data_IF_968058863519
#
_entry.id   IF_968058863519
#
_cell.length_a   1.000
_cell.length_b   1.000
_cell.length_c   1.000
_cell.angle_alpha   90.00
_cell.angle_beta   90.00
_cell.angle_gamma   90.00
#
_symmetry.space_group_name_H-M   'P 1'
#
loop_
_entity.id
_entity.type
_entity.pdbx_description
1 polymer ?
#
# COMPACT_ATOMS: atom_id res chain seq x y z
N UNK A 1 -70.07 -15.25 10.40
CA UNK A 1 -70.07 -14.21 9.94
C UNK A 1 -69.11 -13.08 10.62
N UNK A 2 -67.60 -13.10 10.13
CA UNK A 2 -66.77 -13.51 9.44
C UNK A 2 -65.26 -12.77 9.35
N UNK A 3 -65.11 -11.30 10.44
CA UNK A 3 -64.79 -10.40 9.98
C UNK A 3 -63.69 -10.15 11.53
N UNK A 4 -63.55 -10.76 12.95
CA UNK A 4 -62.92 -10.64 13.97
C UNK A 4 -61.71 -11.38 13.61
N UNK A 5 -60.87 -12.73 13.04
CA UNK A 5 -60.14 -13.31 13.21
C UNK A 5 -58.49 -13.35 12.31
N UNK A 6 -59.07 -12.46 11.61
CA UNK A 6 -58.14 -11.72 10.17
C UNK A 6 -57.09 -10.63 10.15
N UNK A 7 -57.88 -10.12 11.38
CA UNK A 7 -56.87 -8.63 11.86
C UNK A 7 -55.62 -9.20 12.73
N UNK A 8 -55.56 -10.36 13.08
CA UNK A 8 -54.18 -10.41 14.24
C UNK A 8 -53.00 -11.12 13.59
N UNK A 9 -53.40 -11.44 11.92
CA UNK A 9 -52.49 -11.96 11.17
C UNK A 9 -51.51 -11.25 10.35
N UNK A 10 -51.65 -9.89 9.79
CA UNK A 10 -51.15 -9.51 9.01
C UNK A 10 -50.48 -8.54 9.61
N UNK A 11 -50.78 -7.89 11.09
CA UNK A 11 -49.50 -7.29 12.14
C UNK A 11 -48.41 -7.78 12.26
N UNK A 12 -48.41 -9.35 12.45
CA UNK A 12 -46.94 -10.09 12.78
C UNK A 12 -46.15 -10.58 11.32
N UNK A 13 -46.96 -10.31 9.72
CA UNK A 13 -45.95 -10.40 8.77
C UNK A 13 -45.23 -9.02 8.52
N UNK A 14 -45.78 -7.45 9.18
CA UNK A 14 -45.01 -6.30 8.80
C UNK A 14 -44.35 -5.72 9.83
N UNK A 15 -43.96 -6.75 10.76
CA UNK A 15 -42.96 -6.31 11.91
C UNK A 15 -41.39 -7.28 11.24
N UNK A 16 -41.92 -8.62 10.22
CA UNK A 16 -40.51 -8.98 9.99
C UNK A 16 -40.07 -7.86 8.81
N UNK A 17 -41.24 -6.92 7.94
CA UNK A 17 -40.56 -6.51 6.39
C UNK A 17 -39.74 -5.03 7.11
N UNK A 18 -39.85 -4.58 8.32
CA UNK A 18 -39.03 -3.52 8.60
C UNK A 18 -37.86 -3.39 9.34
N UNK A 19 -37.54 -4.93 9.61
CA UNK A 19 -35.71 -5.02 9.94
C UNK A 19 -34.99 -5.11 8.30
N UNK A 20 -35.75 -4.74 7.48
CA UNK A 20 -35.05 -4.94 6.32
C UNK A 20 -34.65 -3.54 5.69
N UNK A 21 -35.50 -2.35 6.07
CA UNK A 21 -35.22 -0.65 5.91
C UNK A 21 -34.83 -0.23 6.57
N UNK A 22 -34.48 -0.20 7.87
CA UNK A 22 -34.12 0.58 8.73
C UNK A 22 -32.81 0.99 8.29
N UNK A 23 -32.38 1.89 7.39
CA UNK A 23 -31.25 2.95 7.14
C UNK A 23 -30.62 3.29 8.61
N UNK A 24 -29.87 2.72 8.95
CA UNK A 24 -28.87 3.01 10.33
C UNK A 24 -27.85 1.77 10.66
N UNK A 25 -28.04 1.04 9.84
CA UNK A 25 -26.45 -0.02 9.68
C UNK A 25 -25.37 0.62 8.89
N UNK A 26 -24.55 1.07 9.93
CA UNK A 26 -23.24 0.84 9.22
C UNK A 26 -23.14 -0.36 8.23
N UNK A 27 -22.41 -0.10 6.62
CA UNK A 27 -22.70 -1.05 5.97
C UNK A 27 -20.93 -1.53 6.34
N UNK A 28 -21.07 -2.56 7.56
CA UNK A 28 -20.17 -3.22 8.16
C UNK A 28 -19.88 -4.54 7.98
N UNK A 29 -20.67 -5.11 7.60
CA UNK A 29 -21.21 -6.05 6.81
C UNK A 29 -20.04 -6.56 5.64
N UNK A 30 -19.28 -6.82 5.56
CA UNK A 30 -18.13 -7.24 4.85
C UNK A 30 -18.78 -7.97 3.16
N UNK A 31 -18.63 -7.35 2.12
CA UNK A 31 -19.21 -7.36 0.91
C UNK A 31 -18.92 -9.01 0.51
N UNK A 32 -18.18 -9.45 1.40
CA UNK A 32 -17.47 -10.95 0.60
C UNK A 32 -16.75 -11.89 1.76
N UNK A 33 -16.58 -12.89 2.23
CA UNK A 33 -16.34 -13.72 3.58
C UNK A 33 -14.38 -13.99 3.07
N UNK A 34 -13.75 -12.43 3.66
CA UNK A 34 -12.56 -12.06 3.43
C UNK A 34 -11.93 -13.19 4.51
N UNK A 35 -11.12 -13.84 4.68
CA UNK A 35 -10.34 -14.29 5.39
C UNK A 35 -9.13 -14.14 6.02
N UNK A 36 -8.47 -13.40 4.74
CA UNK A 36 -6.85 -13.46 5.11
C UNK A 36 -6.92 -12.02 4.64
N UNK A 37 -5.87 -11.31 5.08
CA UNK A 37 -5.47 -10.16 4.71
C UNK A 37 -3.64 -10.51 4.33
N UNK A 38 -3.60 -9.70 3.04
CA UNK A 38 -1.97 -9.57 2.58
C UNK A 38 -1.80 -8.31 2.33
N UNK A 39 -0.63 -7.91 2.43
CA UNK A 39 0.11 -6.87 2.66
C UNK A 39 1.19 -6.45 1.73
N UNK A 40 1.39 -5.77 0.95
CA UNK A 40 2.74 -5.26 0.17
C UNK A 40 2.74 -3.58 0.21
N UNK A 41 3.82 -3.25 0.11
CA UNK A 41 4.24 -2.10 0.45
C UNK A 41 5.44 -1.32 1.64
N UNK A 42 5.12 -0.18 1.95
CA UNK A 42 6.26 0.77 3.24
C UNK A 42 5.96 0.62 4.20
N UNK A 43 6.83 1.77 5.07
CA UNK A 43 6.64 2.16 6.16
C UNK A 43 5.10 2.07 6.62
N UNK A 44 4.51 2.93 5.88
CA UNK A 44 2.47 3.09 5.97
C UNK A 44 2.06 1.77 6.17
N UNK A 45 2.54 0.87 5.93
CA UNK A 45 1.70 -0.60 6.05
C UNK A 45 3.11 -1.79 7.12
N UNK A 46 4.01 -1.83 7.34
CA UNK A 46 4.90 -2.11 8.35
C UNK A 46 4.62 -2.91 9.37
N UNK A 47 4.31 -4.14 9.68
CA UNK A 47 3.70 -4.20 11.13
C UNK A 47 4.38 -4.97 11.82
N UNK A 48 5.98 -4.42 11.20
CA UNK A 48 6.78 -4.80 12.42
C UNK A 48 8.18 -5.63 12.04
N UNK A 49 8.62 -5.22 10.54
CA UNK A 49 9.66 -6.42 10.00
C UNK A 49 10.85 -5.82 10.70
N UNK A 50 10.95 -4.82 11.75
CA UNK A 50 12.16 -3.92 11.95
C UNK A 50 11.98 -4.39 13.86
N UNK A 51 11.39 -4.96 14.18
CA UNK A 51 10.56 -5.08 15.89
C UNK A 51 10.26 -4.00 15.95
N UNK A 52 9.63 -2.79 15.05
CA UNK A 52 8.76 -1.67 15.01
C UNK A 52 7.62 -1.31 14.07
N UNK A 53 6.68 -0.61 14.75
CA UNK A 53 6.05 0.09 13.58
C UNK A 53 6.64 1.39 13.24
N UNK A 54 6.44 2.42 12.55
CA UNK A 54 7.10 3.53 11.74
C UNK A 54 6.11 4.06 12.30
N UNK A 55 4.89 4.50 13.34
CA UNK A 55 4.18 5.10 14.21
C UNK A 55 4.06 5.46 15.26
N UNK A 56 2.81 6.39 15.64
CA UNK A 56 3.25 6.92 17.08
C UNK A 56 3.44 5.37 18.07
N UNK A 57 4.52 5.56 18.77
CA UNK A 57 4.99 4.17 19.98
C UNK A 57 3.62 4.32 20.95
N UNK A 58 3.18 3.27 20.84
CA UNK A 58 2.26 2.94 22.16
C UNK A 58 2.99 2.13 23.09
N UNK A 59 2.44 1.31 23.95
CA UNK A 59 2.88 0.79 25.11
C UNK A 59 3.69 -0.38 24.91
N UNK A 60 3.54 -0.44 23.33
CA UNK A 60 4.12 -1.73 23.02
C UNK A 60 4.90 -0.98 21.39
N UNK A 61 6.01 -2.02 20.95
CA UNK A 61 6.30 -1.35 19.32
C UNK A 61 5.86 -1.90 18.21
N UNK A 62 5.10 -3.27 18.70
CA UNK A 62 4.53 -4.16 18.07
C UNK A 62 3.53 -4.70 18.82
N UNK A 63 2.15 -5.68 18.20
CA UNK A 63 1.29 -6.14 18.34
C UNK A 63 0.32 -5.49 19.65
N UNK A 64 -0.37 -6.40 20.14
CA UNK A 64 -1.05 -6.07 21.19
C UNK A 64 -0.48 -4.63 22.18
N UNK A 65 -1.16 -3.69 22.73
CA UNK A 65 -0.29 -2.10 23.35
C UNK A 65 0.11 -1.76 22.42
N UNK A 66 0.54 -1.77 20.60
CA UNK A 66 1.00 -0.88 19.80
C UNK A 66 0.26 -0.15 18.70
N UNK A 67 -0.02 1.24 18.43
CA UNK A 67 -0.80 2.29 17.88
C UNK A 67 -0.74 1.49 16.64
N UNK A 68 -2.40 0.88 16.00
CA UNK A 68 -2.12 0.00 15.06
C UNK A 68 -2.18 1.36 13.55
N UNK A 69 -2.05 0.51 12.74
CA UNK A 69 -1.53 1.00 10.99
C UNK A 69 -2.63 0.86 10.56
N UNK A 70 -2.94 1.17 9.42
CA UNK A 70 -3.99 1.31 8.71
C UNK A 70 -4.60 0.03 7.83
N UNK A 71 -3.27 -1.02 7.70
CA UNK A 71 -3.64 -2.37 7.19
C UNK A 71 -4.45 -3.50 8.40
N UNK A 72 -3.67 -2.77 9.61
CA UNK A 72 -4.09 -3.59 10.89
C UNK A 72 -5.60 -3.09 11.29
N UNK A 73 -6.23 -2.22 10.95
CA UNK A 73 -7.37 -1.74 11.59
C UNK A 73 -8.44 -2.29 10.32
N UNK A 74 -7.75 -2.55 9.09
CA UNK A 74 -8.50 -3.44 7.75
C UNK A 74 -8.76 -4.53 8.70
N UNK A 75 -7.38 -5.40 8.94
CA UNK A 75 -7.31 -6.47 9.26
C UNK A 75 -8.50 -7.25 10.40
N UNK A 76 -8.38 -5.69 11.18
CA UNK A 76 -9.24 -6.50 12.76
C UNK A 76 -10.84 -6.06 12.56
N UNK A 77 -11.22 -5.07 11.18
CA UNK A 77 -12.53 -5.42 10.87
C UNK A 77 -13.21 -6.87 10.49
N UNK A 78 -12.16 -8.00 10.31
CA UNK A 78 -12.62 -8.96 10.02
C UNK A 78 -11.83 -9.91 10.75
N UNK A 79 -11.83 -9.35 11.54
CA UNK A 79 -11.18 -10.47 12.78
C UNK A 79 -10.04 -11.15 12.43
N UNK A 80 -9.29 -10.66 11.87
CA UNK A 80 -7.87 -11.22 11.47
C UNK A 80 -6.76 -10.12 12.48
N UNK A 81 -5.43 -10.72 12.39
CA UNK A 81 -4.24 -9.97 12.80
C UNK A 81 -3.13 -10.00 11.96
N UNK A 82 -2.40 -8.84 11.51
CA UNK A 82 -1.21 -9.02 10.94
C UNK A 82 -0.04 -9.43 11.68
N UNK A 83 1.06 -10.09 10.75
CA UNK A 83 2.48 -10.29 11.07
C UNK A 83 3.46 -9.87 10.50
N UNK A 84 4.49 -9.75 10.66
CA UNK A 84 5.81 -9.28 9.67
C UNK A 84 6.18 -10.65 8.65
N UNK A 85 5.68 -10.78 7.51
CA UNK A 85 6.23 -11.99 6.49
C UNK A 85 8.00 -12.24 6.55
N UNK A 86 8.33 -10.75 6.36
CA UNK A 86 9.66 -10.75 6.51
C UNK A 86 10.31 -10.06 7.98
N UNK A 87 11.22 -10.76 8.71
CA UNK A 87 11.81 -9.99 9.70
C UNK A 87 13.65 -9.95 9.47
N UNK A 88 13.51 -8.59 10.17
CA UNK A 88 14.73 -8.20 10.01
C UNK A 88 15.55 -8.72 11.21
N UNK A 89 17.05 -9.33 11.10
CA UNK A 89 17.93 -10.00 12.19
C UNK A 89 19.09 -8.75 12.57
N UNK A 90 19.20 -7.66 12.19
CA UNK A 90 20.16 -6.74 11.94
C UNK A 90 21.03 -6.67 10.08
N UNK A 91 21.37 -7.92 10.07
CA UNK A 91 21.83 -8.22 9.34
C UNK A 91 21.31 -9.17 7.84
N UNK A 92 19.75 -9.70 7.67
CA UNK A 92 19.12 -10.24 6.90
C UNK A 92 17.82 -10.29 7.30
N UNK A 93 17.22 -10.51 6.02
CA UNK A 93 15.38 -10.73 6.18
C UNK A 93 15.22 -12.15 6.56
N UNK A 94 14.67 -12.66 7.53
CA UNK A 94 14.09 -13.92 7.56
C UNK A 94 12.49 -14.07 7.29
N UNK A 95 12.16 -15.51 6.78
CA UNK A 95 10.48 -15.68 6.54
C UNK A 95 10.27 -16.55 7.69
N UNK A 96 9.32 -15.22 7.85
CA UNK A 96 8.26 -15.93 8.88
C UNK A 96 6.88 -16.58 8.67
N UNK A 97 6.62 -17.98 8.99
CA UNK A 97 5.90 -18.92 8.59
C UNK A 97 4.16 -17.97 8.87
N UNK A 98 3.59 -17.91 7.83
CA UNK A 98 2.14 -18.05 8.04
C UNK A 98 1.80 -16.60 8.14
N UNK A 99 2.68 -15.48 8.64
CA UNK A 99 2.43 -14.10 8.04
C UNK A 99 2.58 -13.56 6.95
N UNK A 100 1.33 -12.64 6.58
CA UNK A 100 1.08 -12.03 5.61
C UNK A 100 1.13 -10.79 4.87
N UNK A 101 1.87 -9.84 6.20
CA UNK A 101 2.17 -8.77 5.90
C UNK A 101 3.86 -8.49 5.17
N UNK A 102 3.67 -8.88 3.91
CA UNK A 102 4.96 -8.38 3.14
C UNK A 102 5.30 -7.00 3.12
N UNK A 103 4.82 -6.01 3.68
CA UNK A 103 5.18 -4.50 3.58
C UNK A 103 7.09 -4.21 4.87
N UNK A 104 7.64 -3.43 3.84
CA UNK A 104 8.88 -3.47 4.35
C UNK A 104 8.92 -1.96 5.29
N UNK A 105 9.15 -1.21 5.86
CA UNK A 105 9.50 0.05 6.00
C UNK A 105 10.78 0.64 5.50
N UNK A 106 10.64 2.08 4.45
CA UNK A 106 12.09 2.27 3.26
C UNK A 106 11.39 1.62 1.96
N UNK A 107 9.95 0.41 1.89
CA UNK A 107 9.59 0.01 0.87
C UNK A 107 9.73 0.88 -0.70
N UNK A 108 10.68 1.03 -1.44
CA UNK A 108 10.72 1.46 -3.19
C UNK A 108 9.75 0.32 -3.89
N UNK A 109 8.85 1.29 -4.83
CA UNK A 109 8.27 0.30 -6.09
C UNK A 109 9.72 0.24 -6.98
N UNK A 110 10.49 0.86 -7.60
CA UNK A 110 11.72 0.90 -8.03
C UNK A 110 13.08 1.03 -7.27
N UNK A 111 13.11 -0.28 -6.34
CA UNK A 111 14.38 -0.28 -5.93
C UNK A 111 15.64 -0.54 -6.46
N UNK A 112 15.89 -0.14 -8.00
CA UNK A 112 17.07 -0.35 -8.95
C UNK A 112 18.18 -1.13 -8.34
N UNK A 113 18.65 -0.78 -6.98
CA UNK A 113 20.04 -1.14 -6.79
C UNK A 113 19.94 -2.45 -6.13
N UNK A 114 18.63 -3.34 -6.08
CA UNK A 114 18.90 -4.11 -5.06
C UNK A 114 16.89 -4.50 -5.12
N UNK A 115 16.64 -4.89 -6.51
CA UNK A 115 15.16 -4.96 -6.97
C UNK A 115 15.00 -6.58 -6.61
N UNK A 116 15.73 -7.61 -5.78
CA UNK A 116 15.10 -8.39 -4.90
C UNK A 116 15.30 -8.62 -3.45
N UNK A 117 15.69 -7.76 -3.08
CA UNK A 117 15.47 -7.16 -1.77
C UNK A 117 14.11 -7.24 -1.35
N UNK A 118 13.70 -7.56 0.02
CA UNK A 118 12.35 -7.72 0.61
C UNK A 118 12.14 -5.98 0.73
N UNK A 119 12.82 -4.95 0.66
CA UNK A 119 12.45 -3.52 0.15
C UNK A 119 11.83 -3.34 -0.85
N UNK A 120 11.92 -4.28 -1.91
CA UNK A 120 10.92 -4.08 -3.41
C UNK A 120 10.04 -4.38 -3.14
N UNK A 121 8.83 -3.46 -3.00
CA UNK A 121 8.12 -3.70 -3.04
C UNK A 121 7.26 -4.46 -4.41
N UNK A 122 7.77 -4.42 -5.43
CA UNK A 122 7.34 -5.02 -6.56
C UNK A 122 7.98 -6.86 -5.95
N UNK A 123 8.69 -6.60 -5.54
CA UNK A 123 9.53 -8.63 -4.69
C UNK A 123 8.34 -8.68 -3.78
N UNK A 124 7.97 -8.19 -2.89
CA UNK A 124 7.11 -8.43 -2.01
C UNK A 124 5.89 -8.92 -2.59
N UNK A 125 5.07 -8.43 -3.66
CA UNK A 125 4.01 -8.54 -4.66
C UNK A 125 4.22 -10.14 -5.19
N UNK A 126 5.86 -9.84 -6.15
CA UNK A 126 5.38 -11.01 -6.25
C UNK A 126 6.20 -12.86 -5.35
N UNK A 127 6.72 -12.39 -4.20
CA UNK A 127 6.49 -13.17 -3.30
C UNK A 127 5.08 -13.64 -2.05
N UNK A 128 4.32 -12.50 -2.19
CA UNK A 128 2.97 -12.69 -2.19
C UNK A 128 1.80 -13.71 -2.87
N UNK A 129 2.65 -13.58 -3.96
CA UNK A 129 1.94 -14.09 -5.52
C UNK A 129 2.52 -15.60 -5.84
N UNK A 130 3.85 -15.63 -5.09
CA UNK A 130 4.26 -17.29 -4.85
C UNK A 130 3.91 -18.19 -3.77
N UNK A 131 3.36 -17.37 -2.37
CA UNK A 131 2.61 -17.92 -2.08
C UNK A 131 1.16 -18.25 -1.83
N UNK A 132 1.05 -17.60 -3.20
CA UNK A 132 -0.96 -17.77 -3.77
C UNK A 132 -1.96 -16.52 -3.02
N UNK A 133 -2.93 -17.07 -3.82
CA UNK A 133 -4.23 -16.34 -3.20
C UNK A 133 -5.26 -17.52 -3.52
N UNK A 134 -6.04 -17.20 -2.62
CA UNK A 134 -6.91 -17.94 -2.52
C UNK A 134 -8.74 -16.31 -2.38
N UNK A 135 -10.03 -17.34 -2.84
CA UNK A 135 -10.68 -16.37 -3.56
C UNK A 135 -11.50 -15.85 -2.04
N UNK A 136 -11.02 -16.14 -0.95
CA UNK A 136 -11.00 -15.26 0.62
C UNK A 136 -9.87 -14.18 0.42
N UNK A 137 -9.13 -13.75 -0.21
CA UNK A 137 -7.85 -13.16 0.19
C UNK A 137 -8.48 -11.25 -0.16
N UNK A 138 -7.76 -10.54 0.34
CA UNK A 138 -8.15 -9.46 0.25
C UNK A 138 -6.14 -8.61 0.09
N UNK A 139 -6.07 -8.10 -1.05
CA UNK A 139 -4.92 -7.51 -0.94
C UNK A 139 -4.70 -5.86 -0.41
N UNK A 140 -3.65 -5.61 0.69
CA UNK A 140 -3.67 -4.22 0.79
C UNK A 140 -2.64 -3.67 0.47
N UNK A 141 -2.18 -2.72 -0.62
CA UNK A 141 -0.99 -2.50 -1.38
C UNK A 141 -1.04 -1.35 -1.06
N UNK A 142 0.17 -0.40 -0.71
CA UNK A 142 1.00 0.92 -0.61
C UNK A 142 1.97 1.16 -1.39
N UNK A 143 2.37 2.21 -1.65
CA UNK A 143 3.90 2.95 -2.33
C UNK A 143 3.88 3.84 -2.92
N UNK A 144 5.09 4.17 -3.32
CA UNK A 144 5.95 5.00 -4.11
C UNK A 144 6.05 6.93 -3.13
N UNK A 145 5.84 6.97 -1.87
CA UNK A 145 6.15 7.55 -0.78
C UNK A 145 7.55 7.82 -0.82
N UNK A 146 8.53 6.75 -0.76
CA UNK A 146 10.06 6.56 -0.69
C UNK A 146 10.35 6.82 -2.20
N UNK A 147 9.79 6.25 -3.10
CA UNK A 147 10.52 6.96 -4.23
C UNK A 147 10.25 8.19 -4.81
N UNK A 148 9.49 8.51 -4.51
CA UNK A 148 8.92 10.23 -4.73
C UNK A 148 9.91 11.19 -3.77
N UNK A 149 10.38 10.80 -2.47
CA UNK A 149 11.37 11.15 -1.62
C UNK A 149 13.00 11.23 -2.13
N UNK A 150 13.32 9.87 -3.07
CA UNK A 150 14.37 9.99 -3.52
C UNK A 150 14.43 10.95 -4.86
N UNK A 151 13.62 10.75 -5.46
CA UNK A 151 13.46 11.80 -6.31
C UNK A 151 13.61 13.19 -6.26
N UNK A 152 13.18 13.69 -5.36
CA UNK A 152 12.94 15.06 -4.65
C UNK A 152 14.43 15.34 -4.35
N UNK A 153 14.71 14.11 -3.58
CA UNK A 153 16.04 14.34 -2.89
C UNK A 153 17.69 14.54 -4.35
N UNK A 154 17.08 13.88 -5.13
CA UNK A 154 18.06 13.74 -6.27
C UNK A 154 17.91 15.03 -6.97
N UNK A 155 16.82 15.61 -7.53
CA UNK A 155 16.06 16.99 -7.70
C UNK A 155 17.02 18.34 -6.96
N UNK A 156 16.50 18.14 -5.77
CA UNK A 156 17.36 19.34 -4.56
C UNK A 156 18.91 19.29 -4.60
N UNK A 157 19.39 18.08 -4.77
CA UNK A 157 20.84 18.10 -4.86
C UNK A 157 21.56 18.31 -6.10
N UNK A 158 20.79 18.49 -7.53
CA UNK A 158 21.47 19.02 -8.88
C UNK A 158 22.06 19.99 -8.91
N UNK A 159 21.68 20.96 -8.02
CA UNK A 159 22.70 22.29 -8.30
C UNK A 159 24.12 21.75 -7.46
N UNK A 160 24.68 20.06 -6.94
CA UNK A 160 25.77 19.98 -6.54
C UNK A 160 26.91 19.17 -7.35
N UNK A 161 25.98 18.89 -8.07
CA UNK A 161 26.55 17.42 -8.75
C UNK A 161 26.54 18.24 -10.22
N UNK A 162 26.30 18.93 -11.06
CA UNK A 162 25.50 19.48 -12.31
C UNK A 162 24.05 18.48 -12.29
N UNK A 163 23.41 18.06 -11.60
CA UNK A 163 22.36 17.22 -12.05
C UNK A 163 22.93 15.77 -12.20
N UNK A 164 24.10 15.14 -12.27
CA UNK A 164 24.48 14.00 -12.45
C UNK A 164 23.62 12.81 -11.83
N UNK A 165 23.72 13.18 -10.64
CA UNK A 165 22.41 11.94 -9.83
C UNK A 165 21.20 12.31 -10.23
N UNK A 166 20.37 13.11 -10.22
CA UNK A 166 19.33 13.49 -10.99
C UNK A 166 19.65 12.93 -12.30
N UNK A 167 19.68 12.90 -13.43
CA UNK A 167 19.66 12.12 -14.28
C UNK A 167 19.70 10.61 -14.16
N UNK A 168 21.02 10.36 -13.70
CA UNK A 168 20.91 8.70 -13.19
C UNK A 168 20.24 8.40 -12.58
N UNK A 169 19.29 8.80 -11.53
CA UNK A 169 18.16 8.28 -11.09
C UNK A 169 17.21 8.14 -11.87
N UNK A 170 16.76 9.47 -13.11
CA UNK A 170 15.35 9.26 -13.98
C UNK A 170 15.65 8.30 -14.78
N UNK A 171 16.82 7.68 -15.97
CA UNK A 171 17.22 7.02 -16.36
C UNK A 171 16.94 5.41 -15.72
N UNK A 172 16.40 4.65 -14.48
CA UNK A 172 16.47 4.02 -13.76
C UNK A 172 15.20 3.46 -14.72
N UNK A 173 13.85 4.43 -14.93
CA UNK A 173 12.96 3.91 -15.61
C UNK A 173 12.77 4.79 -17.05
N UNK A 174 13.35 5.69 -17.09
CA UNK A 174 12.81 6.29 -18.15
C UNK A 174 13.90 6.18 -19.34
N UNK A 175 13.67 6.11 -20.55
CA UNK A 175 14.70 5.80 -21.51
C UNK A 175 15.71 6.92 -21.52
N UNK A 176 16.83 7.16 -21.72
CA UNK A 176 18.23 7.95 -21.90
C UNK A 176 17.99 9.07 -22.91
N UNK A 177 16.97 9.27 -23.79
CA UNK A 177 16.86 10.18 -24.98
C UNK A 177 16.02 11.00 -24.24
N UNK A 178 14.97 10.41 -24.08
CA UNK A 178 14.23 11.54 -23.05
C UNK A 178 14.41 12.07 -22.04
N UNK A 179 14.96 11.67 -21.26
CA UNK A 179 15.83 12.16 -20.16
C UNK A 179 16.74 13.40 -20.59
N UNK A 180 17.60 13.14 -21.67
CA UNK A 180 18.86 14.10 -21.70
C UNK A 180 18.11 15.08 -22.64
N UNK A 181 17.22 15.11 -23.70
CA UNK A 181 16.28 15.80 -24.24
C UNK A 181 15.29 16.77 -23.26
N UNK A 182 14.74 16.51 -22.00
CA UNK A 182 14.36 17.05 -21.41
C UNK A 182 15.08 18.16 -20.37
N UNK A 183 16.48 17.39 -19.46
CA UNK A 183 17.57 18.22 -19.10
C UNK A 183 17.87 19.29 -19.97
N UNK A 184 17.88 19.25 -21.33
CA UNK A 184 18.61 20.07 -22.11
C UNK A 184 17.55 21.33 -22.39
N UNK A 185 16.07 20.96 -21.89
CA UNK A 185 15.42 21.91 -21.68
C UNK A 185 14.96 22.76 -20.31
N UNK A 186 16.34 22.97 -19.50
CA UNK A 186 16.46 23.58 -17.87
C UNK A 186 15.53 23.13 -17.16
N UNK A 187 15.40 24.38 -16.14
CA UNK A 187 14.51 24.38 -15.19
C UNK A 187 13.10 23.52 -15.37
N UNK A 188 12.63 24.19 -16.35
CA UNK A 188 11.22 23.55 -17.25
C UNK A 188 11.25 22.55 -17.28
N UNK A 189 11.78 21.74 -17.82
CA UNK A 189 12.31 20.16 -18.65
C UNK A 189 12.79 19.30 -17.11
N UNK A 190 13.54 19.82 -16.26
CA UNK A 190 13.97 19.35 -15.24
C UNK A 190 12.70 18.77 -14.02
N UNK A 191 11.62 19.67 -13.86
CA UNK A 191 10.39 19.26 -13.41
C UNK A 191 9.56 18.47 -14.15
N UNK A 192 9.26 18.69 -15.21
CA UNK A 192 8.26 17.86 -15.92
C UNK A 192 9.19 16.18 -16.59
N UNK A 193 10.33 16.15 -16.78
CA UNK A 193 10.84 14.91 -16.20
C UNK A 193 10.81 13.92 -15.26
N UNK A 194 10.48 14.63 -13.66
CA UNK A 194 10.33 14.35 -12.43
C UNK A 194 8.73 14.02 -12.67
N UNK A 195 7.82 14.29 -13.44
CA UNK A 195 6.50 14.03 -13.78
C UNK A 195 6.37 12.42 -14.51
N UNK A 196 7.29 12.60 -15.62
CA UNK A 196 7.50 11.26 -16.14
C UNK A 196 8.27 10.41 -15.80
N UNK A 197 8.41 10.39 -14.49
CA UNK A 197 9.25 9.25 -13.82
C UNK A 197 8.54 8.74 -13.31
N UNK A 198 7.40 9.65 -12.08
CA UNK A 198 6.06 9.15 -11.06
C UNK A 198 5.12 8.90 -12.21
N UNK A 199 4.86 8.87 -13.41
CA UNK A 199 4.19 8.39 -14.53
C UNK A 199 4.54 7.13 -14.39
N UNK A 200 5.92 6.57 -14.75
CA UNK A 200 6.34 5.22 -15.43
C UNK A 200 7.08 4.77 -14.35
N UNK A 201 6.43 5.05 -12.92
CA UNK A 201 7.00 4.82 -11.68
C UNK A 201 5.45 3.89 -11.22
N UNK A 202 4.30 4.64 -12.09
CA UNK A 202 3.26 3.95 -11.17
C UNK A 202 2.35 2.93 -12.64
N UNK A 203 3.17 3.15 -14.04
CA UNK A 203 3.08 1.88 -14.91
C UNK A 203 3.58 0.80 -13.86
N UNK A 204 5.30 0.53 -13.30
CA UNK A 204 5.72 -0.26 -13.50
C UNK A 204 4.94 -1.02 -12.08
N UNK A 205 4.50 -0.11 -11.18
CA UNK A 205 3.89 -0.49 -10.25
C UNK A 205 2.36 -1.38 -10.32
N UNK A 206 1.82 -1.14 -11.40
CA UNK A 206 0.62 -1.56 -12.10
C UNK A 206 0.99 -2.74 -12.48
N UNK A 207 2.10 -2.86 -13.59
CA UNK A 207 2.33 -3.81 -14.03
C UNK A 207 2.97 -5.39 -13.26
N UNK A 208 3.41 -4.88 -11.73
CA UNK A 208 4.08 -5.77 -11.32
C UNK A 208 2.28 -6.32 -10.28
N UNK A 209 1.73 -5.66 -9.80
CA UNK A 209 0.62 -6.01 -9.42
C UNK A 209 -0.69 -6.98 -10.29
N UNK A 210 -0.54 -6.59 -11.54
CA UNK A 210 -1.29 -7.04 -12.64
C UNK A 210 -0.90 -8.81 -12.75
N UNK A 211 0.64 -8.87 -12.92
CA UNK A 211 1.81 -9.48 -13.11
C UNK A 211 1.65 -10.75 -11.96
N UNK A 212 2.21 -10.20 -11.11
CA UNK A 212 2.10 -11.28 -9.81
C UNK A 212 0.97 -11.03 -8.62
N UNK A 213 -0.28 -10.19 -8.70
CA UNK A 213 -1.38 -10.69 -8.26
C UNK A 213 -2.63 -10.82 -8.66
N UNK A 214 -2.98 -10.30 -10.12
CA UNK A 214 -4.00 -10.33 -10.65
C UNK A 214 -4.36 -11.85 -11.52
N UNK A 215 -3.17 -11.68 -12.76
CA UNK A 215 -2.37 -13.26 -13.35
C UNK A 215 -2.23 -14.30 -12.53
N UNK A 216 -2.45 -14.05 -11.35
CA UNK A 216 -1.99 -15.33 -9.77
C UNK A 216 -3.06 -15.45 -9.56
N UNK A 217 -4.89 -14.73 -9.87
CA UNK A 217 -5.85 -14.95 -8.89
C UNK A 217 -5.94 -14.15 -8.29
N UNK A 218 -5.33 -13.43 -7.79
CA UNK A 218 -5.79 -12.23 -6.65
C UNK A 218 -6.78 -11.57 -7.14
N UNK A 219 -8.38 -11.71 -6.38
CA UNK A 219 -9.67 -11.52 -6.40
C UNK A 219 -10.25 -9.89 -5.91
N UNK A 220 -9.36 -9.46 -4.59
CA UNK A 220 -9.67 -7.93 -4.35
C UNK A 220 -8.28 -7.82 -4.36
N UNK A 221 -8.01 -6.49 -4.80
CA UNK A 221 -7.29 -5.53 -4.40
C UNK A 221 -7.19 -4.12 -4.41
N UNK A 222 -6.74 -3.71 -2.89
CA UNK A 222 -7.14 -2.66 -2.50
C UNK A 222 -5.78 -1.49 -3.07
N UNK A 223 -5.79 -0.28 -3.42
CA UNK A 223 -4.44 0.28 -3.81
C UNK A 223 -4.83 1.37 -2.82
N UNK A 224 -3.63 1.75 -2.00
CA UNK A 224 -3.64 3.36 -1.31
C UNK A 224 -2.77 3.97 -2.63
N UNK A 225 -3.10 4.95 -3.09
CA UNK A 225 -2.59 6.04 -3.92
C UNK A 225 -1.37 6.77 -2.41
N UNK A 226 -0.37 6.90 -3.52
CA UNK A 226 0.48 7.71 -2.58
C UNK A 226 0.11 9.27 -1.51
N UNK A 227 -0.58 9.65 -0.47
CA UNK A 227 -0.28 10.69 -0.08
C UNK A 227 0.05 12.16 -0.57
N UNK A 228 -0.23 13.20 -0.15
CA UNK A 228 0.21 14.56 -0.82
C UNK A 228 1.57 14.72 0.10
N UNK A 229 3.04 14.40 -0.77
CA UNK A 229 4.17 14.18 -0.14
C UNK A 229 4.40 15.90 0.53
N UNK A 230 4.14 16.63 0.00
CA UNK A 230 4.22 18.52 -0.14
C UNK A 230 3.88 18.91 1.12
N UNK A 231 2.72 18.12 1.90
CA UNK A 231 2.24 18.29 3.31
C UNK A 231 3.28 17.52 4.09
N UNK A 232 3.81 17.18 3.92
CA UNK A 232 4.60 15.93 5.26
C UNK A 232 6.09 16.76 6.00
N UNK A 233 5.98 16.92 6.71
CA UNK A 233 7.05 18.19 7.43
C UNK A 233 8.48 18.31 6.98
N UNK A 234 8.94 17.05 6.37
CA UNK A 234 10.38 16.90 5.59
C UNK A 234 9.79 17.56 4.52
N UNK A 235 9.38 17.84 3.89
CA UNK A 235 9.47 18.08 2.19
C UNK A 235 9.06 19.85 2.59
N UNK A 236 8.00 19.82 3.98
CA UNK A 236 7.39 21.81 4.29
C UNK A 236 8.83 22.41 4.30
N UNK A 237 10.04 21.50 5.06
CA UNK A 237 11.18 22.38 5.76
C UNK A 237 11.84 22.53 4.00
N UNK A 238 11.90 21.67 3.45
CA UNK A 238 12.48 21.94 2.26
C UNK A 238 11.96 22.83 1.02
N UNK A 239 10.68 23.54 1.09
CA UNK A 239 9.76 24.30 0.60
C UNK A 239 9.67 25.57 1.16
N UNK A 240 9.68 25.85 2.51
CA UNK A 240 9.65 27.50 2.82
C UNK A 240 8.74 27.68 3.61
#
# INVERSE_FOLDING_TARGET
MGYQRKALWISLAAAWVLAGCGGGGSDTEPVAPVKTIKVMGDSLADSGTFGLKFTVQGAAPTGAGSTPIWPERVASSYGATLCPRYVFTGTAFNNAAGCTNYAVGGGRINNFTAPTSPVSITKQISDAGTDGFAASDLLLIDGGGNDAADLVGAYLSASKDGGASYSAFLKTLLPPATVDAALAGGAAGMAQVGGAYMMALADKFHGAIDANALNKGAMRVAVLNMPGIDKTPRLQQLLG
#
